data_IF_849675794063
#
_entry.id   IF_849675794063
#
_cell.length_a   1.000
_cell.length_b   1.000
_cell.length_c   1.000
_cell.angle_alpha   90.00
_cell.angle_beta   90.00
_cell.angle_gamma   90.00
#
_symmetry.space_group_name_H-M   'P 1'
#
loop_
_entity.id
_entity.type
_entity.pdbx_description
1 polymer ?
#
# COMPACT_ATOMS: atom_id res chain seq x y z
N UNK A 1 -23.05 -12.55 1.95
CA UNK A 1 -22.16 -12.69 1.71
C UNK A 1 -21.61 -12.51 0.31
N UNK A 2 -22.12 -12.78 -0.51
CA UNK A 2 -21.99 -13.00 -2.31
C UNK A 2 -22.52 -11.44 -2.62
N UNK A 3 -23.42 -11.21 -2.14
CA UNK A 3 -24.12 -9.76 -2.55
C UNK A 3 -23.09 -8.70 -2.18
N UNK A 4 -22.29 -8.34 -0.96
CA UNK A 4 -21.13 -7.84 -0.36
C UNK A 4 -19.84 -7.68 -1.48
N UNK A 5 -19.58 -8.83 -2.02
CA UNK A 5 -18.37 -8.68 -3.15
C UNK A 5 -18.85 -7.93 -4.30
N UNK A 6 -19.73 -8.12 -4.66
CA UNK A 6 -20.83 -7.83 -5.96
C UNK A 6 -20.82 -6.03 -6.15
N UNK A 7 -21.05 -5.06 -4.61
CA UNK A 7 -20.98 -4.21 -4.47
C UNK A 7 -19.80 -3.34 -5.06
N UNK A 8 -18.24 -3.80 -4.81
CA UNK A 8 -17.14 -3.31 -4.88
C UNK A 8 -16.90 -3.36 -6.81
N UNK A 9 -17.99 -3.69 -7.25
CA UNK A 9 -17.73 -4.51 -8.61
C UNK A 9 -17.79 -3.02 -10.25
N UNK A 10 -18.94 -1.56 -9.45
CA UNK A 10 -19.09 -0.72 -10.58
C UNK A 10 -19.07 0.22 -9.84
N UNK A 11 -17.94 0.74 -9.74
CA UNK A 11 -18.70 2.55 -8.36
C UNK A 11 -17.11 3.06 -9.00
N UNK A 12 -17.95 4.35 -9.38
CA UNK A 12 -16.92 6.00 -10.20
C UNK A 12 -16.25 6.02 -9.30
N UNK A 13 -14.35 6.25 -10.30
CA UNK A 13 -13.27 6.20 -9.01
C UNK A 13 -13.73 7.39 -8.04
N UNK A 14 -14.27 8.51 -7.94
CA UNK A 14 -14.33 9.69 -6.72
C UNK A 14 -15.00 8.75 -5.25
N UNK A 15 -15.86 7.41 -5.81
CA UNK A 15 -17.16 7.26 -4.98
C UNK A 15 -15.85 6.08 -4.33
N UNK A 16 -14.84 5.25 -4.90
CA UNK A 16 -13.90 4.71 -4.89
C UNK A 16 -12.76 4.76 -3.71
N UNK A 17 -12.75 6.30 -3.94
CA UNK A 17 -11.70 6.82 -3.01
C UNK A 17 -12.98 7.20 -1.74
N UNK A 18 -14.06 7.92 -1.93
CA UNK A 18 -15.00 8.45 -0.94
C UNK A 18 -15.16 7.14 -0.19
N UNK A 19 -14.81 5.94 -0.54
CA UNK A 19 -15.33 5.08 0.31
C UNK A 19 -14.86 4.91 2.08
N UNK A 20 -13.41 5.76 2.15
CA UNK A 20 -12.69 5.48 2.94
C UNK A 20 -12.94 6.58 4.40
N UNK A 21 -14.01 7.72 3.38
CA UNK A 21 -14.23 8.77 4.28
C UNK A 21 -16.07 9.47 3.38
N UNK A 22 -17.38 8.81 3.69
CA UNK A 22 -18.58 9.06 2.91
C UNK A 22 -18.54 10.44 3.08
N UNK A 23 -18.41 11.11 4.03
CA UNK A 23 -18.44 12.32 4.21
C UNK A 23 -17.33 13.49 3.22
N UNK A 24 -16.57 13.14 2.59
CA UNK A 24 -15.22 13.67 2.54
C UNK A 24 -15.82 14.67 1.59
N UNK A 25 -15.78 15.51 0.65
CA UNK A 25 -15.55 16.97 -0.13
C UNK A 25 -14.83 16.38 -1.43
N UNK A 26 -15.16 16.99 -2.20
CA UNK A 26 -14.03 16.71 -3.22
C UNK A 26 -13.10 16.88 -3.57
N UNK A 27 -13.22 18.06 -2.93
CA UNK A 27 -11.44 19.02 -3.30
C UNK A 27 -10.27 17.71 -2.04
N UNK A 28 -10.67 17.06 -0.73
CA UNK A 28 -10.27 16.07 -0.67
C UNK A 28 -9.77 14.87 -0.81
N UNK A 29 -11.03 14.21 -2.08
CA UNK A 29 -11.00 13.32 -2.41
C UNK A 29 -10.00 13.63 -3.97
N UNK A 30 -9.64 14.76 -4.50
CA UNK A 30 -8.87 15.21 -5.18
C UNK A 30 -7.29 15.25 -4.89
N UNK A 31 -7.15 16.04 -3.76
CA UNK A 31 -5.48 15.87 -2.99
C UNK A 31 -5.46 14.37 -2.40
N UNK A 32 -5.95 13.53 -2.12
CA UNK A 32 -5.93 11.91 -1.98
C UNK A 32 -5.77 11.61 -3.11
N UNK A 33 -5.90 11.90 -4.12
CA UNK A 33 -5.90 10.97 -5.47
C UNK A 33 -4.26 11.50 -5.76
N UNK A 34 -4.17 12.79 -6.06
CA UNK A 34 -2.68 13.60 -6.20
C UNK A 34 -1.34 13.19 -5.71
N UNK A 35 -1.69 13.11 -4.21
CA UNK A 35 -0.54 12.28 -3.11
C UNK A 35 -0.81 10.90 -3.59
N UNK A 36 -1.33 9.99 -3.90
CA UNK A 36 -1.50 8.54 -4.55
C UNK A 36 -0.91 8.55 -5.93
N UNK A 37 -1.12 9.45 -6.42
CA UNK A 37 -0.48 9.72 -7.95
C UNK A 37 -1.70 9.09 -8.67
N UNK A 38 -2.83 8.95 -8.48
CA UNK A 38 -4.04 8.39 -9.12
C UNK A 38 -4.07 9.40 -9.98
N UNK A 39 -4.61 10.40 -10.04
CA UNK A 39 -4.43 11.65 -10.79
C UNK A 39 -3.77 11.79 -12.21
N UNK A 40 -3.10 10.94 -12.39
CA UNK A 40 -1.37 10.71 -13.20
C UNK A 40 -2.60 9.81 -14.35
N UNK A 41 -3.32 8.94 -14.17
CA UNK A 41 -4.72 7.86 -14.82
C UNK A 41 -5.68 8.22 -14.77
N UNK A 42 -6.55 8.52 -13.50
CA UNK A 42 -7.42 9.21 -13.71
C UNK A 42 -7.87 10.25 -14.81
N UNK A 43 -7.31 11.18 -14.79
CA UNK A 43 -7.16 12.06 -15.97
C UNK A 43 -7.08 11.67 -17.49
N UNK A 44 -6.52 10.69 -17.48
CA UNK A 44 -6.43 10.07 -18.80
C UNK A 44 -7.99 9.25 -19.43
N UNK A 45 -8.36 9.13 -18.25
CA UNK A 45 -9.59 8.47 -18.84
C UNK A 45 -10.84 9.44 -19.36
N UNK A 46 -11.49 8.83 -20.05
CA UNK A 46 -12.64 9.52 -20.49
C UNK A 46 -13.86 10.50 -19.78
N UNK A 47 -14.38 10.00 -18.75
CA UNK A 47 -15.10 10.69 -17.85
C UNK A 47 -14.35 10.88 -16.59
N UNK A 48 -12.90 10.78 -16.65
CA UNK A 48 -12.04 11.09 -15.88
C UNK A 48 -12.75 10.48 -14.18
N UNK A 49 -12.81 11.18 -13.02
CA UNK A 49 -13.19 10.70 -11.53
C UNK A 49 -14.45 10.54 -11.52
N UNK A 50 -15.65 10.61 -12.69
CA UNK A 50 -16.93 10.03 -12.69
C UNK A 50 -16.40 8.33 -13.81
N UNK A 51 -16.14 8.44 -14.24
CA UNK A 51 -15.47 6.45 -15.10
C UNK A 51 -16.11 5.72 -13.99
N UNK A 52 -16.70 4.55 -14.97
CA UNK A 52 -17.09 3.45 -13.75
C UNK A 52 -15.85 2.64 -13.76
N UNK A 53 -15.77 1.85 -12.75
CA UNK A 53 -14.22 1.06 -12.34
C UNK A 53 -14.96 -0.39 -12.26
N UNK A 54 -14.30 -1.43 -12.43
CA UNK A 54 -15.08 -2.59 -12.34
C UNK A 54 -15.22 -3.35 -13.24
N UNK A 55 -15.81 -4.98 -13.13
CA UNK A 55 -16.40 -5.61 -14.13
C UNK A 55 -16.84 -5.13 -15.45
N UNK A 56 -17.86 -4.29 -15.17
CA UNK A 56 -18.98 -3.64 -16.22
C UNK A 56 -18.09 -2.24 -16.61
N UNK A 57 -17.13 -1.72 -16.48
CA UNK A 57 -16.43 -0.51 -17.24
C UNK A 57 -14.92 -0.86 -17.00
N UNK A 58 -14.10 0.29 -16.68
CA UNK A 58 -12.78 0.05 -16.87
C UNK A 58 -11.75 -0.88 -15.98
N UNK A 59 -10.98 -1.64 -16.60
CA UNK A 59 -10.64 -2.23 -15.93
C UNK A 59 -8.63 -1.76 -15.44
N UNK A 60 -8.91 -1.04 -14.01
CA UNK A 60 -7.38 -1.12 -13.67
C UNK A 60 -6.26 -1.92 -13.83
N UNK A 61 -5.11 -2.01 -14.19
CA UNK A 61 -3.95 -2.43 -13.93
C UNK A 61 -3.86 -2.49 -12.33
N UNK A 62 -2.90 -3.52 -11.82
CA UNK A 62 -2.79 -3.84 -10.65
C UNK A 62 -1.61 -2.93 -10.10
N UNK A 63 -1.30 -1.80 -10.45
CA UNK A 63 -0.50 -0.40 -9.92
C UNK A 63 -1.74 0.32 -9.72
N UNK A 64 -2.89 0.94 -10.35
CA UNK A 64 -3.45 1.66 -10.50
C UNK A 64 -4.34 1.50 -9.36
N UNK A 65 -5.01 0.17 -8.54
CA UNK A 65 -5.75 -0.84 -8.00
C UNK A 65 -4.77 -0.08 -6.47
N UNK A 66 -3.44 -0.55 -6.81
CA UNK A 66 -3.23 -0.05 -5.35
C UNK A 66 -2.62 1.50 -4.91
N UNK A 67 -2.75 2.12 -6.73
CA UNK A 67 -2.75 3.59 -6.15
C UNK A 67 -3.73 4.57 -5.51
N UNK A 68 -5.16 3.83 -5.87
CA UNK A 68 -6.56 3.81 -5.15
C UNK A 68 -6.47 3.08 -3.60
N UNK A 69 -5.69 1.97 -3.43
CA UNK A 69 -5.84 2.00 -2.06
C UNK A 69 -5.09 2.76 -1.26
N UNK A 70 -4.03 3.25 -1.81
CA UNK A 70 -3.76 4.51 -0.98
C UNK A 70 -3.99 5.64 -0.73
N UNK A 71 -4.74 5.86 -2.30
CA UNK A 71 -5.50 7.45 -2.03
C UNK A 71 -6.42 7.49 -0.99
N UNK A 72 -7.11 5.97 -0.90
CA UNK A 72 -8.35 5.55 0.58
C UNK A 72 -7.53 6.06 1.72
N UNK A 73 -5.90 5.46 2.06
CA UNK A 73 -5.52 5.83 3.22
C UNK A 73 -4.90 7.17 2.98
N UNK A 74 -5.12 8.17 2.42
CA UNK A 74 -4.68 9.68 2.48
C UNK A 74 -5.89 10.16 3.14
N UNK A 75 -6.90 9.89 2.36
CA UNK A 75 -8.18 10.19 2.58
C UNK A 75 -8.81 9.98 4.34
N UNK A 76 -8.35 8.91 4.34
CA UNK A 76 -8.92 8.22 6.09
C UNK A 76 -7.99 9.04 7.40
N UNK A 77 -6.89 9.68 6.82
CA UNK A 77 -5.89 10.34 7.85
C UNK A 77 -5.34 9.45 9.48
N UNK A 78 -5.65 8.07 9.24
CA UNK A 78 -5.18 7.43 10.16
C UNK A 78 -3.87 7.45 10.58
N UNK A 79 -3.82 7.53 11.90
CA UNK A 79 -2.12 7.61 13.01
C UNK A 79 -1.34 6.44 12.58
N UNK A 80 -2.05 5.16 12.16
CA UNK A 80 -1.67 3.91 12.38
C UNK A 80 -1.63 3.79 10.80
N UNK A 81 -0.99 2.59 9.83
CA UNK A 81 -0.84 2.40 8.60
C UNK A 81 -0.62 0.84 8.49
N UNK A 82 -1.18 0.14 8.11
CA UNK A 82 -0.62 -1.54 7.99
C UNK A 82 -0.39 -1.85 6.29
N UNK A 83 0.51 -2.13 6.24
CA UNK A 83 0.91 -2.01 4.66
C UNK A 83 1.46 -3.65 4.43
N UNK A 84 0.75 -4.91 3.49
CA UNK A 84 0.52 -5.68 3.42
C UNK A 84 1.20 -6.25 2.04
N UNK A 85 2.10 -6.67 1.77
CA UNK A 85 2.82 -6.96 0.36
C UNK A 85 2.75 -5.74 -0.76
N UNK A 86 2.85 -4.57 -0.98
CA UNK A 86 2.24 -3.32 -1.57
C UNK A 86 2.71 -3.55 -2.85
N UNK A 87 4.23 -3.50 -3.33
CA UNK A 87 4.37 -3.96 -4.39
C UNK A 87 5.24 -4.86 -4.89
N UNK A 88 4.92 -6.25 -4.84
CA UNK A 88 4.82 -7.60 -5.66
C UNK A 88 4.08 -7.38 -7.36
N UNK A 89 5.28 -8.21 -8.13
CA UNK A 89 4.64 -7.79 -9.43
C UNK A 89 4.22 -6.70 -10.15
N UNK A 90 4.70 -5.45 -9.86
CA UNK A 90 4.79 -4.49 -10.59
C UNK A 90 5.81 -3.92 -11.53
N UNK A 91 6.28 -3.33 -13.00
CA UNK A 91 7.09 -2.58 -13.65
C UNK A 91 7.74 -1.75 -12.64
N UNK A 92 8.92 -1.46 -12.94
CA UNK A 92 10.01 -0.49 -11.88
C UNK A 92 9.37 0.69 -11.72
N UNK A 93 8.67 1.37 -13.00
CA UNK A 93 8.48 3.20 -12.78
C UNK A 93 7.44 3.19 -12.19
N UNK A 94 6.11 2.20 -12.35
CA UNK A 94 5.04 2.19 -11.50
C UNK A 94 5.30 1.87 -9.69
N UNK A 95 6.32 0.96 -9.78
CA UNK A 95 6.72 0.73 -8.23
C UNK A 95 7.25 1.67 -7.59
N UNK A 96 8.33 2.41 -8.21
CA UNK A 96 8.78 3.98 -7.99
C UNK A 96 7.79 4.66 -7.36
N UNK A 97 6.69 4.77 -8.10
CA UNK A 97 5.41 5.99 -8.10
C UNK A 97 4.86 5.48 -6.71
N UNK A 98 4.78 4.24 -6.98
CA UNK A 98 3.93 3.79 -5.44
C UNK A 98 4.91 4.29 -4.64
N UNK A 99 6.07 3.92 -4.50
CA UNK A 99 7.08 4.13 -3.13
C UNK A 99 6.81 5.50 -2.90
N UNK A 100 7.30 6.44 -3.31
CA UNK A 100 6.73 7.84 -3.24
C UNK A 100 5.33 8.11 -2.46
N UNK A 101 4.16 7.31 -2.87
CA UNK A 101 3.36 7.75 -2.33
C UNK A 101 2.97 7.14 -1.21
N UNK A 102 3.84 5.96 -0.79
CA UNK A 102 4.04 5.50 0.65
C UNK A 102 4.46 6.39 1.64
N UNK A 103 5.90 6.51 1.42
CA UNK A 103 6.77 7.47 1.99
C UNK A 103 5.63 8.64 2.25
N UNK A 104 5.15 9.62 1.74
CA UNK A 104 4.31 10.38 1.82
C UNK A 104 3.16 10.08 2.50
N UNK A 105 2.55 8.83 2.81
CA UNK A 105 1.50 8.54 3.36
C UNK A 105 2.02 8.06 4.93
N UNK A 106 3.56 7.31 5.00
CA UNK A 106 3.98 6.65 6.27
C UNK A 106 4.94 7.91 7.13
N UNK A 107 4.74 9.04 6.30
CA UNK A 107 5.47 10.45 6.95
C UNK A 107 4.95 10.68 8.74
N UNK A 108 5.56 10.76 9.58
CA UNK A 108 4.96 10.89 10.87
C UNK A 108 3.80 9.97 11.30
N UNK A 109 3.72 8.80 11.11
CA UNK A 109 3.14 8.10 11.12
C UNK A 109 3.48 6.21 11.80
N UNK A 110 2.62 5.75 12.82
CA UNK A 110 3.14 4.51 13.25
C UNK A 110 2.94 3.22 12.20
N UNK A 111 3.86 2.96 11.34
CA UNK A 111 3.74 1.84 10.46
C UNK A 111 4.05 0.57 10.55
N UNK A 112 3.44 -0.44 10.76
CA UNK A 112 3.48 -1.76 10.90
C UNK A 112 3.57 -2.36 8.97
N UNK A 113 4.72 -3.27 8.72
CA UNK A 113 4.61 -3.81 7.47
C UNK A 113 5.22 -5.06 7.48
N UNK A 114 4.56 -5.61 6.69
CA UNK A 114 4.80 -6.95 6.61
C UNK A 114 5.96 -7.01 5.33
N UNK A 115 7.29 -6.93 5.71
CA UNK A 115 8.26 -7.10 4.43
C UNK A 115 8.91 -8.15 4.00
N UNK A 116 8.60 -8.01 2.75
CA UNK A 116 9.26 -8.81 1.66
C UNK A 116 10.02 -8.53 1.35
N UNK A 117 10.91 -7.58 1.15
CA UNK A 117 12.07 -6.61 1.01
C UNK A 117 13.31 -6.18 2.04
N UNK A 118 14.37 -6.45 1.13
CA UNK A 118 15.35 -6.40 2.29
C UNK A 118 15.47 -4.54 2.48
N UNK A 119 15.19 -4.00 1.52
CA UNK A 119 15.06 -2.47 1.73
C UNK A 119 14.13 -1.76 3.27
N UNK A 120 12.56 -2.43 3.57
CA UNK A 120 11.49 -2.03 3.69
C UNK A 120 12.42 -2.79 5.14
N UNK A 121 13.44 -4.03 5.44
CA UNK A 121 13.51 -5.01 6.60
C UNK A 121 14.81 -3.54 7.44
N UNK A 122 15.11 -3.24 6.41
CA UNK A 122 16.29 -2.30 7.13
C UNK A 122 16.63 -0.96 6.86
N UNK A 123 15.30 -0.44 6.51
CA UNK A 123 14.66 1.12 6.91
C UNK A 123 13.88 1.06 8.19
N UNK A 124 13.66 -0.24 9.05
CA UNK A 124 12.76 -0.42 9.82
C UNK A 124 12.93 0.16 11.30
N UNK A 125 12.63 0.99 12.30
CA UNK A 125 13.04 1.21 13.50
C UNK A 125 13.46 -0.05 14.63
N UNK A 126 12.05 -0.85 14.30
CA UNK A 126 12.17 -2.07 15.21
C UNK A 126 11.05 -3.36 13.67
N UNK A 127 11.86 -4.36 14.37
CA UNK A 127 12.06 -5.77 13.14
C UNK A 127 11.09 -6.84 14.33
N UNK A 128 10.02 -7.19 13.96
CA UNK A 128 9.21 -8.69 14.87
C UNK A 128 9.75 -9.70 13.93
N UNK A 129 10.52 -10.51 14.48
CA UNK A 129 10.83 -12.37 13.97
C UNK A 129 9.83 -13.31 14.23
N UNK A 130 9.16 -13.42 13.16
CA UNK A 130 7.65 -14.23 13.64
C UNK A 130 7.90 -15.63 12.90
N UNK A 131 7.31 -16.96 13.97
CA UNK A 131 8.03 -18.22 13.28
C UNK A 131 6.76 -18.62 13.99
N UNK A 132 5.48 -19.35 13.21
CA UNK A 132 4.03 -20.44 13.29
C UNK A 132 3.98 -19.46 14.06
N UNK A 133 2.99 -17.94 13.82
CA UNK A 133 2.42 -16.86 14.87
C UNK A 133 2.92 -16.85 16.18
N UNK A 134 4.11 -17.07 16.53
CA UNK A 134 5.32 -16.41 17.56
C UNK A 134 6.13 -15.84 17.26
N UNK A 135 6.56 -14.37 18.12
CA UNK A 135 7.39 -13.48 17.65
C UNK A 135 8.31 -14.29 18.23
N UNK A 136 9.41 -14.32 17.82
CA UNK A 136 10.34 -15.42 18.22
C UNK A 136 11.64 -14.08 18.88
N UNK A 137 11.50 -13.41 17.98
CA UNK A 137 12.96 -12.09 18.31
C UNK A 137 12.21 -10.66 18.29
N UNK A 138 12.59 -9.99 18.42
CA UNK A 138 12.69 -8.29 18.22
C UNK A 138 14.01 -7.26 18.43
N UNK A 139 13.88 -6.45 17.22
CA UNK A 139 15.04 -5.14 17.85
C UNK A 139 15.12 -5.12 16.58
N UNK A 140 16.56 -3.86 16.41
CA UNK A 140 16.58 -3.23 15.04
C UNK A 140 17.71 -4.43 14.60
N UNK A 141 17.54 -3.81 12.97
CA UNK A 141 18.17 -4.91 12.21
C UNK A 141 19.78 -5.29 12.63
N UNK A 142 20.64 -4.24 13.38
CA UNK A 142 21.93 -4.92 13.98
C UNK A 142 22.22 -5.73 14.75
N UNK A 143 21.19 -5.32 15.59
CA UNK A 143 21.22 -6.31 17.20
C UNK A 143 20.22 -8.02 16.81
N UNK A 144 19.50 -7.69 15.73
CA UNK A 144 18.90 -9.04 15.53
C UNK A 144 19.63 -9.74 14.64
N UNK A 145 20.88 -9.07 14.10
CA UNK A 145 22.00 -9.93 13.17
C UNK A 145 23.20 -10.78 14.01
N UNK A 146 23.25 -9.83 15.39
CA UNK A 146 23.94 -10.29 16.36
C UNK A 146 23.07 -11.42 17.77
N UNK A 147 22.19 -11.15 17.62
CA UNK A 147 21.51 -12.23 18.50
C UNK A 147 20.45 -13.37 18.29
N UNK A 148 20.00 -13.17 16.87
CA UNK A 148 18.83 -14.52 15.89
C UNK A 148 19.46 -14.65 15.25
N UNK A 149 19.28 -16.14 15.09
CA UNK A 149 20.03 -17.37 14.29
C UNK A 149 19.06 -17.39 13.05
N UNK A 150 17.63 -17.39 13.55
CA UNK A 150 16.23 -17.10 12.79
C UNK A 150 16.57 -15.84 11.37
N UNK A 151 16.57 -14.70 12.18
CA UNK A 151 16.80 -13.63 11.27
C UNK A 151 17.86 -13.82 10.81
N UNK A 152 19.24 -14.07 11.20
CA UNK A 152 20.61 -14.26 10.24
C UNK A 152 20.15 -15.22 8.80
N UNK A 153 19.50 -15.96 9.01
CA UNK A 153 18.97 -17.05 7.62
C UNK A 153 18.25 -16.82 7.05
N UNK A 154 17.31 -15.27 7.76
CA UNK A 154 15.93 -14.92 6.48
C UNK A 154 16.70 -14.06 5.97
N UNK A 155 17.74 -13.05 6.35
CA UNK A 155 18.16 -12.16 5.06
C UNK A 155 19.07 -12.54 4.46
N UNK A 156 19.56 -14.04 4.89
CA UNK A 156 20.78 -14.55 3.91
C UNK A 156 19.66 -14.73 2.57
N UNK A 157 18.86 -15.71 2.90
CA UNK A 157 18.30 -16.03 1.38
C UNK A 157 17.25 -14.55 0.79
N UNK A 158 17.06 -13.73 1.45
CA UNK A 158 16.73 -12.49 0.58
C UNK A 158 17.77 -11.95 0.36
N UNK A 159 18.91 -11.26 0.66
CA UNK A 159 20.43 -10.82 -0.55
C UNK A 159 20.32 -11.95 -1.86
N UNK A 160 20.63 -13.62 -1.51
CA UNK A 160 20.57 -14.22 -2.47
C UNK A 160 19.81 -14.44 -3.58
N UNK A 161 18.50 -13.35 -3.11
CA UNK A 161 17.00 -13.63 -4.26
C UNK A 161 17.15 -12.19 -5.10
N UNK A 162 17.87 -10.89 -4.49
CA UNK A 162 18.23 -9.68 -4.94
C UNK A 162 19.82 -9.86 -6.17
#
# INVERSE_FOLDING_TARGET
DRYRRQRQMCIRDSNNIKYAKPDAKDDEIYEAAHLSMCSEFIDKLENKYQTMIGENGVRLSGGEKQRLSIARAFLKKSKIILLDEATSSLDSETEEKIQKALDKLTLNKTTVVIAHRLSTILNSDKIYVMDKGIVMDSGNHEELLTKSDTYKNYYKKQINKS
#
